data_IF_497163767987
#
_entry.id   IF_497163767987
#
_cell.length_a   1.000
_cell.length_b   1.000
_cell.length_c   1.000
_cell.angle_alpha   90.00
_cell.angle_beta   90.00
_cell.angle_gamma   90.00
#
_symmetry.space_group_name_H-M   'P 1'
#
loop_
_entity.id
_entity.type
_entity.pdbx_description
1 polymer ?
#
# COMPACT_ATOMS: atom_id res chain seq x y z
N UNK A 1 -16.58 4.69 3.04
CA UNK A 1 -15.41 5.00 3.07
C UNK A 1 -14.45 3.43 3.28
N UNK A 2 -14.21 2.81 2.58
CA UNK A 2 -13.43 2.16 3.22
C UNK A 2 -12.12 1.67 4.34
N UNK A 3 -12.19 1.48 5.07
CA UNK A 3 -11.09 1.21 6.49
C UNK A 3 -11.15 0.01 7.04
N UNK A 4 -9.84 -0.31 7.40
CA UNK A 4 -9.16 -1.60 7.91
C UNK A 4 -8.85 -1.46 9.06
N UNK A 5 -8.58 -2.25 9.95
CA UNK A 5 -7.83 -2.23 11.02
C UNK A 5 -6.67 -2.73 10.85
N UNK A 6 -5.34 -2.07 11.20
CA UNK A 6 -3.93 -2.58 11.20
C UNK A 6 -3.62 -4.27 11.18
N UNK A 7 -4.92 -4.57 12.58
CA UNK A 7 -4.46 -6.51 12.69
C UNK A 7 -5.30 -6.89 11.75
N UNK A 8 -6.38 -6.31 10.89
CA UNK A 8 -6.87 -7.33 9.63
C UNK A 8 -6.13 -6.83 8.19
N UNK A 9 -5.39 -6.35 8.60
CA UNK A 9 -3.93 -5.95 7.13
C UNK A 9 -3.13 -6.92 7.40
N UNK A 10 -3.00 -8.27 6.02
CA UNK A 10 -2.15 -9.42 5.83
C UNK A 10 -1.22 -8.82 4.87
N UNK A 11 -1.56 -8.18 3.56
CA UNK A 11 -0.95 -7.87 2.23
C UNK A 11 -1.60 -6.61 1.89
N UNK A 12 0.17 -6.20 1.57
CA UNK A 12 0.32 -4.62 1.37
C UNK A 12 0.53 -4.67 0.12
N UNK A 13 -0.14 -4.37 -0.99
CA UNK A 13 0.35 -4.06 -2.69
C UNK A 13 0.56 -2.96 -2.62
N UNK A 14 1.89 -2.53 -3.12
CA UNK A 14 2.52 -1.44 -4.03
C UNK A 14 2.15 -1.41 -5.36
N UNK A 15 1.15 -0.84 -6.05
CA UNK A 15 0.84 -0.25 -8.01
C UNK A 15 1.55 0.48 -8.23
N UNK A 16 2.35 0.54 -9.46
CA UNK A 16 2.94 1.44 -9.81
C UNK A 16 2.40 0.96 -11.58
N UNK A 17 3.08 2.16 -12.39
CA UNK A 17 2.57 2.06 -13.85
C UNK A 17 3.08 1.10 -14.38
N UNK A 18 4.52 1.05 -14.31
CA UNK A 18 5.37 0.13 -14.99
C UNK A 18 5.88 -1.43 -14.32
N UNK A 19 5.70 -1.53 -13.10
CA UNK A 19 5.71 -3.28 -12.65
C UNK A 19 7.34 -3.13 -12.02
N UNK A 20 8.33 -1.99 -12.84
CA UNK A 20 9.66 -2.60 -13.02
C UNK A 20 10.53 -0.87 -12.51
N UNK A 21 10.77 -0.87 -11.55
CA UNK A 21 11.41 0.75 -10.46
C UNK A 21 10.90 0.69 -9.20
N UNK A 22 10.81 2.45 -9.02
CA UNK A 22 10.91 3.07 -7.52
C UNK A 22 9.59 2.30 -6.94
N UNK A 23 8.52 0.92 -7.23
CA UNK A 23 8.02 0.37 -6.46
C UNK A 23 8.44 -0.81 -6.06
N UNK A 24 9.87 -0.94 -6.55
CA UNK A 24 11.04 -2.10 -5.64
C UNK A 24 11.42 -1.56 -4.90
N UNK A 25 11.61 -0.10 -4.33
CA UNK A 25 12.64 0.19 -3.53
C UNK A 25 11.83 0.26 -2.22
N UNK A 26 10.39 0.50 -2.49
CA UNK A 26 9.38 1.25 -1.61
C UNK A 26 9.06 0.07 -0.83
N UNK A 27 8.51 -1.06 -1.92
CA UNK A 27 8.26 -2.37 -1.20
C UNK A 27 9.38 -3.08 -0.42
N UNK A 28 10.14 -2.99 -1.17
CA UNK A 28 11.78 -3.62 -0.39
C UNK A 28 11.68 -2.74 1.27
N UNK A 29 11.68 -1.62 1.38
CA UNK A 29 11.45 -0.54 2.57
C UNK A 29 9.91 -1.05 3.39
N UNK A 30 9.24 -1.02 3.31
CA UNK A 30 8.11 -1.56 3.67
C UNK A 30 8.37 -2.88 4.05
N UNK A 31 8.34 -4.21 3.44
CA UNK A 31 8.89 -5.46 3.89
C UNK A 31 10.06 -5.45 4.63
N UNK A 32 10.86 -4.42 4.82
CA UNK A 32 11.96 -4.51 6.21
C UNK A 32 11.32 -3.54 7.39
N UNK A 33 10.36 -2.94 6.87
CA UNK A 33 10.17 -2.06 8.07
C UNK A 33 8.77 -2.69 8.64
N UNK A 34 8.10 -3.46 8.12
CA UNK A 34 6.76 -4.25 8.23
C UNK A 34 7.04 -6.07 8.88
N UNK A 35 8.43 -6.28 8.93
CA UNK A 35 8.66 -7.27 9.28
C UNK A 35 8.87 -8.24 10.03
N UNK A 36 8.66 -6.98 11.10
CA UNK A 36 8.00 -7.63 12.90
C UNK A 36 6.47 -7.54 13.08
N UNK A 37 5.56 -7.23 12.28
CA UNK A 37 4.28 -7.67 11.80
C UNK A 37 3.65 -8.63 11.15
N UNK A 38 4.71 -9.25 10.34
CA UNK A 38 4.06 -10.45 9.65
C UNK A 38 3.42 -10.26 8.79
N UNK A 39 3.35 -8.79 7.93
CA UNK A 39 2.48 -8.41 6.52
C UNK A 39 3.07 -8.52 5.50
N UNK A 40 2.46 -9.30 4.46
CA UNK A 40 2.93 -9.08 3.45
C UNK A 40 3.03 -8.20 2.19
N UNK A 41 4.02 -8.11 2.14
CA UNK A 41 4.52 -6.46 1.01
C UNK A 41 4.84 -7.08 0.06
N UNK A 42 3.82 -6.87 -1.40
CA UNK A 42 4.48 -7.16 -2.84
C UNK A 42 3.95 -5.87 -3.55
N UNK A 43 4.35 -5.92 -5.02
CA UNK A 43 4.76 -4.93 -5.81
C UNK A 43 3.78 -5.56 -6.92
N UNK A 44 2.82 -4.76 -7.72
CA UNK A 44 2.05 -4.84 -9.04
C UNK A 44 2.07 -4.17 -9.66
N UNK A 45 1.82 -4.23 -11.40
CA UNK A 45 1.35 -3.56 -11.80
C UNK A 45 -0.06 -2.63 -11.72
N UNK A 46 -0.13 -1.39 -11.70
CA UNK A 46 -1.76 -0.61 -11.45
C UNK A 46 -2.92 -1.60 -12.14
N UNK A 47 -2.89 -1.92 -13.28
CA UNK A 47 -3.82 -2.53 -13.91
C UNK A 47 -4.25 -4.50 -13.28
N UNK A 48 -2.77 -4.78 -12.49
CA UNK A 48 -2.95 -5.80 -12.28
C UNK A 48 -2.98 -5.86 -10.78
N UNK A 49 -3.65 -5.54 -10.04
CA UNK A 49 -4.03 -5.06 -8.64
C UNK A 49 -4.79 -6.41 -7.95
N UNK A 50 -4.35 -7.48 -7.41
CA UNK A 50 -4.86 -8.93 -6.47
C UNK A 50 -6.12 -8.51 -5.91
N UNK A 51 -7.29 -8.90 -5.72
CA UNK A 51 -8.32 -9.19 -5.06
C UNK A 51 -7.85 -8.93 -3.91
N UNK A 52 -6.93 -9.97 -3.86
CA UNK A 52 -6.49 -10.44 -2.04
C UNK A 52 -5.68 -9.04 -0.93
N UNK A 53 -5.66 -7.93 -2.19
CA UNK A 53 -5.45 -6.79 -1.20
C UNK A 53 -5.48 -6.02 -0.44
N UNK A 54 -5.62 -6.31 0.93
CA UNK A 54 -5.83 -5.79 1.98
C UNK A 54 -5.89 -4.05 1.71
N UNK A 55 -4.61 -3.40 1.82
CA UNK A 55 -3.94 -2.24 1.65
C UNK A 55 -3.44 -2.11 0.27
N UNK A 56 -3.52 -0.78 -0.80
CA UNK A 56 -3.08 -0.53 -2.00
C UNK A 56 -2.26 0.50 -1.89
N UNK A 57 -1.26 0.78 -2.15
CA UNK A 57 -0.28 1.73 -1.70
C UNK A 57 0.18 2.34 -3.28
N UNK A 58 0.12 3.10 -4.01
CA UNK A 58 -0.05 3.57 -5.32
C UNK A 58 0.01 5.37 -5.38
N UNK A 59 1.07 5.78 -6.29
CA UNK A 59 1.12 7.32 -6.26
C UNK A 59 0.03 7.78 -6.86
N UNK A 60 -0.52 9.45 -6.23
CA UNK A 60 -1.00 10.44 -6.77
C UNK A 60 -1.87 10.37 -7.83
N UNK A 61 -0.88 10.41 -9.22
CA UNK A 61 -1.52 10.44 -10.46
C UNK A 61 -2.16 9.17 -10.90
N UNK A 62 -1.64 7.46 -10.22
CA UNK A 62 -2.56 6.31 -10.55
C UNK A 62 -3.70 6.11 -9.62
N UNK A 63 -4.13 7.10 -8.74
CA UNK A 63 -5.19 6.66 -7.67
C UNK A 63 -6.44 5.98 -8.50
N UNK A 64 -6.64 7.22 -9.52
CA UNK A 64 -7.46 7.09 -10.54
C UNK A 64 -7.62 5.55 -11.01
N UNK A 65 -6.77 4.88 -11.46
CA UNK A 65 -6.25 3.63 -11.50
C UNK A 65 -6.82 2.66 -11.17
N UNK A 66 -5.89 3.20 -9.83
CA UNK A 66 -5.89 1.67 -8.77
C UNK A 66 -7.12 1.48 -8.41
N UNK A 67 -8.06 2.88 -8.28
CA UNK A 67 -8.91 2.44 -7.83
C UNK A 67 -10.32 1.88 -8.67
N UNK A 68 -9.94 1.81 -10.30
CA UNK A 68 -10.66 1.16 -11.26
C UNK A 68 -10.27 -0.48 -10.67
N UNK A 69 -8.78 -0.80 -10.67
CA UNK A 69 -8.67 -2.25 -10.09
C UNK A 69 -9.04 -2.74 -8.84
N UNK A 70 -8.64 -1.50 -8.20
CA UNK A 70 -9.55 -2.43 -6.64
C UNK A 70 -10.36 -1.93 -6.37
N UNK A 71 -11.66 -2.14 -6.91
CA UNK A 71 -12.53 -1.14 -6.27
C UNK A 71 -12.89 -1.05 -4.45
N UNK A 72 -13.20 -0.77 -3.89
CA UNK A 72 -13.54 -1.11 -2.49
C UNK A 72 -12.64 -1.24 -1.68
N UNK A 73 -11.29 -1.16 -1.98
CA UNK A 73 -10.20 -1.64 -1.21
C UNK A 73 -9.49 -0.18 -0.27
N UNK A 74 -8.85 -0.34 0.23
CA UNK A 74 -8.48 0.90 1.23
C UNK A 74 -7.14 1.02 0.11
N UNK A 75 -6.85 2.48 -0.57
CA UNK A 75 -6.30 3.32 -1.16
C UNK A 75 -5.66 4.23 -0.46
N UNK A 76 -4.02 4.00 -0.53
CA UNK A 76 -3.55 5.28 0.08
C UNK A 76 -2.31 5.80 -1.16
N UNK A 77 -2.70 7.13 -1.27
CA UNK A 77 -2.12 7.37 -2.49
C UNK A 77 -0.90 8.48 -1.58
N UNK A 78 0.64 8.15 -2.51
CA UNK A 78 1.95 8.47 -2.02
C UNK A 78 1.94 9.72 -3.14
N UNK A 79 3.19 10.42 -2.80
CA UNK A 79 3.74 11.25 -3.88
C UNK A 79 5.21 10.92 -3.99
N UNK A 80 5.56 10.69 -3.28
CA UNK A 80 7.35 10.42 -2.74
C UNK A 80 7.54 8.97 -2.27
N UNK A 81 8.25 8.43 -3.52
CA UNK A 81 8.67 7.31 -2.77
C UNK A 81 9.23 6.73 -1.79
N UNK A 82 10.24 7.69 -1.02
CA UNK A 82 11.15 7.90 0.00
C UNK A 82 10.40 8.81 1.01
N UNK A 83 10.22 8.44 2.35
CA UNK A 83 10.19 9.76 3.00
C UNK A 83 8.69 10.02 2.81
N UNK A 84 8.06 9.56 2.27
CA UNK A 84 6.57 9.92 1.90
C UNK A 84 5.83 10.15 3.46
N UNK A 85 5.29 10.81 3.50
CA UNK A 85 4.39 11.12 5.45
C UNK A 85 3.10 10.17 4.88
N UNK A 86 2.52 10.06 3.86
CA UNK A 86 1.10 9.09 4.26
C UNK A 86 1.60 7.52 4.38
N UNK A 87 2.75 7.27 3.59
CA UNK A 87 3.47 6.16 3.26
C UNK A 87 3.76 5.60 5.25
N UNK A 88 4.70 6.69 5.55
CA UNK A 88 5.30 6.71 7.12
C UNK A 88 4.01 6.38 8.32
N UNK A 89 3.29 7.36 7.79
CA UNK A 89 1.86 7.30 8.89
C UNK A 89 1.10 5.60 8.60
N UNK A 90 1.03 5.16 7.74
CA UNK A 90 0.66 3.51 6.92
C UNK A 90 1.50 2.67 7.96
N UNK A 91 2.75 2.88 7.82
CA UNK A 91 3.78 1.96 8.75
C UNK A 91 3.78 2.29 9.92
N UNK A 92 3.48 3.07 10.49
CA UNK A 92 3.01 3.37 12.14
C UNK A 92 1.90 3.10 12.60
N UNK A 93 0.55 3.22 12.00
CA UNK A 93 -0.36 2.61 11.90
C UNK A 93 -0.47 0.49 12.50
N UNK A 94 0.14 0.81 11.01
CA UNK A 94 0.29 -0.90 11.60
C UNK A 94 1.01 -1.85 12.53
N UNK A 95 2.26 -1.04 12.81
CA UNK A 95 3.40 -0.85 14.28
C UNK A 95 2.62 -0.89 15.75
N UNK A 96 1.70 0.12 15.57
CA UNK A 96 1.29 0.44 16.89
C UNK A 96 -0.18 0.62 17.30
N UNK A 97 -0.81 -0.02 15.84
CA UNK A 97 -2.04 -0.15 16.14
C UNK A 97 -3.10 1.04 15.77
N UNK A 98 -4.25 0.04 15.13
CA UNK A 98 -5.10 1.41 14.53
C UNK A 98 -5.86 1.21 13.22
N UNK A 99 -6.63 1.94 12.63
CA UNK A 99 -7.36 2.13 11.90
C UNK A 99 -6.89 2.72 10.38
N UNK A 100 -6.50 2.26 9.21
CA UNK A 100 -6.64 2.83 7.71
C UNK A 100 -7.70 3.01 7.69
N UNK A 101 -7.68 4.24 7.11
CA UNK A 101 -9.18 4.75 6.57
C UNK A 101 -8.27 5.50 4.66
N UNK A 102 -9.17 5.31 3.37
CA UNK A 102 -8.48 5.20 2.19
C UNK A 102 -9.45 6.88 2.28
#
# INVERSE_FOLDING_TARGET
>A
MPSIDSKDIHKIIVACDAGMGSSVMLATQLRKQLKSTGVTVEHTPVNDIPADADVVLCHTGLAARARVSAPGKVLVPFQIFLGDPAVTKLIATIKNGGTVDA
#
